data_IF_767858290857
#
_entry.id   IF_767858290857
#
_cell.length_a   1.000
_cell.length_b   1.000
_cell.length_c   1.000
_cell.angle_alpha   90.00
_cell.angle_beta   90.00
_cell.angle_gamma   90.00
#
_symmetry.space_group_name_H-M   'P 1'
#
loop_
_entity.id
_entity.type
_entity.pdbx_description
1 polymer ?
#
# COMPACT_ATOMS: atom_id res chain seq x y z
N UNK A 1 -12.93 36.57 33.72
CA UNK A 1 -11.87 35.62 33.91
C UNK A 1 -11.42 34.96 32.13
N UNK A 2 -10.84 35.70 31.16
CA UNK A 2 -10.69 34.56 30.45
C UNK A 2 -9.44 35.10 30.10
N UNK A 3 -8.60 33.87 30.60
CA UNK A 3 -7.59 33.45 30.27
C UNK A 3 -7.22 31.79 30.12
N UNK A 4 -6.33 31.55 29.26
CA UNK A 4 -5.32 30.27 28.86
C UNK A 4 -6.13 29.18 28.34
N UNK A 5 -6.61 29.04 27.05
CA UNK A 5 -6.96 27.97 26.34
C UNK A 5 -5.59 27.93 25.25
N UNK A 6 -4.79 28.29 25.58
CA UNK A 6 -3.68 27.71 24.52
C UNK A 6 -3.00 26.62 25.01
N UNK A 7 -3.12 25.38 24.09
CA UNK A 7 -2.36 24.02 24.34
C UNK A 7 -2.31 23.22 24.75
N UNK A 8 -4.16 22.72 24.46
CA UNK A 8 -4.43 21.73 24.59
C UNK A 8 -4.87 20.59 23.44
N UNK A 9 -3.96 19.95 22.12
CA UNK A 9 -4.62 19.02 22.11
C UNK A 9 -4.31 17.75 22.19
N UNK A 10 -5.78 17.44 23.10
CA UNK A 10 -6.05 16.12 24.11
C UNK A 10 -6.82 15.22 22.93
N UNK A 11 -6.57 14.99 21.54
CA UNK A 11 -6.75 14.12 20.76
C UNK A 11 -6.48 12.74 21.11
N UNK A 12 -7.62 11.80 21.27
CA UNK A 12 -7.83 10.57 21.74
C UNK A 12 -6.99 10.07 20.82
N UNK A 13 -5.62 8.90 21.41
CA UNK A 13 -5.05 8.15 20.88
C UNK A 13 -5.82 6.50 20.73
N UNK A 14 -5.92 6.01 19.05
CA UNK A 14 -6.79 4.54 19.07
C UNK A 14 -5.64 3.86 18.40
N UNK A 15 -5.27 3.02 19.24
CA UNK A 15 -4.38 2.25 18.60
C UNK A 15 -4.49 0.44 18.88
N UNK A 16 -4.00 -0.08 17.31
CA UNK A 16 -4.62 -1.26 17.21
C UNK A 16 -2.94 -2.21 17.09
N UNK A 17 -3.40 -3.56 17.69
CA UNK A 17 -2.33 -4.50 17.73
C UNK A 17 -2.58 -5.44 16.36
N UNK A 18 -1.23 -5.07 15.49
CA UNK A 18 -1.86 -5.78 13.75
C UNK A 18 -0.51 -6.62 13.76
N UNK A 19 -0.86 -7.72 13.17
CA UNK A 19 0.42 -9.11 12.42
C UNK A 19 1.02 -8.31 11.37
N UNK A 20 1.65 -9.32 11.24
CA UNK A 20 2.96 -8.82 9.81
C UNK A 20 1.96 -8.35 8.82
N UNK A 21 1.50 -9.08 8.00
CA UNK A 21 0.83 -9.30 7.43
C UNK A 21 -0.62 -7.86 7.10
N UNK A 22 -1.05 -7.43 8.19
CA UNK A 22 -1.98 -6.72 8.21
C UNK A 22 -1.11 -4.95 8.02
N UNK A 23 -0.05 -5.48 8.67
CA UNK A 23 0.62 -4.19 8.47
C UNK A 23 0.89 -3.95 7.21
N UNK A 24 1.38 -4.83 6.61
CA UNK A 24 1.86 -4.79 5.26
C UNK A 24 1.22 -4.36 3.95
N UNK A 25 -0.39 -4.86 4.16
CA UNK A 25 -1.49 -4.61 4.21
C UNK A 25 -1.41 -2.96 3.87
N UNK A 26 -2.26 -2.38 5.41
CA UNK A 26 -2.07 -1.35 5.74
C UNK A 26 -0.91 -0.33 4.88
N UNK A 27 -0.11 -0.75 4.79
CA UNK A 27 0.90 0.37 4.04
C UNK A 27 0.92 0.75 2.48
N UNK A 28 0.59 -0.33 2.13
CA UNK A 28 0.43 -0.84 0.65
C UNK A 28 -0.89 0.58 0.40
N UNK A 29 -1.97 0.18 1.16
CA UNK A 29 -3.01 0.84 0.72
C UNK A 29 -2.86 1.95 1.02
N UNK A 30 -2.37 2.91 2.24
CA UNK A 30 -1.94 3.92 2.08
C UNK A 30 -1.22 4.62 1.07
N UNK A 31 -0.64 3.74 1.00
CA UNK A 31 0.66 4.37 -0.16
C UNK A 31 -0.57 4.60 -1.50
N UNK A 32 -1.10 3.90 -2.21
CA UNK A 32 -2.29 3.74 -2.99
C UNK A 32 -3.17 5.22 -2.81
N UNK A 33 -3.24 5.62 -1.98
CA UNK A 33 -4.73 6.18 -1.35
C UNK A 33 -4.06 7.31 -1.55
N UNK A 34 -2.68 8.10 -1.71
CA UNK A 34 -1.84 9.26 -1.71
C UNK A 34 -2.42 9.80 -0.49
N UNK A 35 -3.16 9.15 0.32
CA UNK A 35 -2.92 9.95 1.83
C UNK A 35 -1.76 9.94 3.09
N UNK A 36 -2.33 10.58 3.61
CA UNK A 36 -1.47 10.47 5.13
C UNK A 36 -1.65 9.35 6.04
N UNK A 37 -0.89 8.12 6.48
CA UNK A 37 -1.32 7.11 7.16
C UNK A 37 -2.30 7.50 8.14
N UNK A 38 -2.49 8.53 8.67
CA UNK A 38 -3.46 9.17 9.83
C UNK A 38 -4.29 9.06 8.86
N UNK A 39 -4.60 9.90 8.21
CA UNK A 39 -5.90 10.37 7.72
C UNK A 39 -6.53 9.22 6.87
N UNK A 40 -5.50 8.18 6.10
CA UNK A 40 -6.51 7.38 5.45
C UNK A 40 -7.12 6.32 6.97
N UNK A 41 -6.10 6.10 7.89
CA UNK A 41 -6.77 5.10 9.43
C UNK A 41 -8.03 5.60 9.75
N UNK A 42 -7.80 6.66 9.97
CA UNK A 42 -9.38 7.74 10.37
C UNK A 42 -9.83 7.80 9.00
N UNK A 43 -10.20 7.67 8.29
CA UNK A 43 -11.01 7.60 7.26
C UNK A 43 -12.04 6.23 6.92
N UNK A 44 -10.49 5.38 6.73
CA UNK A 44 -10.93 4.06 7.02
C UNK A 44 -12.00 3.73 8.26
N UNK A 45 -11.39 3.41 9.43
CA UNK A 45 -12.72 3.80 10.37
C UNK A 45 -13.74 4.34 10.40
N UNK A 46 -14.00 5.37 10.01
CA UNK A 46 -15.07 6.30 10.03
C UNK A 46 -16.06 5.70 9.13
N UNK A 47 -15.51 5.31 7.81
CA UNK A 47 -16.27 5.30 6.00
C UNK A 47 -16.47 3.63 6.22
N UNK A 48 -15.45 2.54 6.38
CA UNK A 48 -15.71 1.43 6.46
C UNK A 48 -14.71 1.08 4.92
N UNK A 49 -15.03 2.18 3.88
CA UNK A 49 -14.65 2.34 2.73
C UNK A 49 -13.68 3.84 2.66
N UNK A 50 -12.61 3.39 2.21
CA UNK A 50 -11.95 4.49 1.50
C UNK A 50 -11.78 4.75 0.39
N UNK A 51 -12.59 5.45 -0.79
CA UNK A 51 -12.40 6.04 -2.26
C UNK A 51 -11.48 6.36 -2.41
N UNK A 52 -10.38 6.10 -3.01
CA UNK A 52 -9.22 6.74 -3.71
C UNK A 52 -9.56 7.80 -4.78
N UNK A 53 -9.52 9.04 -4.03
CA UNK A 53 -9.86 9.80 -5.46
C UNK A 53 -8.65 10.46 -6.27
N UNK A 54 -8.99 10.08 -7.71
CA UNK A 54 -7.58 9.70 -8.75
C UNK A 54 -7.07 11.25 -8.83
N UNK A 55 -6.13 11.47 -7.61
CA UNK A 55 -5.07 12.84 -8.37
C UNK A 55 -4.32 12.32 -9.74
N UNK A 56 -3.89 13.68 -10.21
CA UNK A 56 -3.46 12.38 -11.71
C UNK A 56 -2.47 12.44 -11.11
N UNK A 57 -1.49 12.93 -10.16
CA UNK A 57 -0.14 12.68 -9.81
C UNK A 57 -0.20 11.04 -8.79
N UNK A 58 -1.18 10.52 -7.88
CA UNK A 58 -1.19 9.36 -7.45
C UNK A 58 -2.07 8.45 -8.72
N UNK A 59 -2.47 8.78 -9.92
CA UNK A 59 -2.99 7.56 -10.89
C UNK A 59 -1.66 7.27 -11.06
N UNK A 60 -0.60 8.51 -11.81
CA UNK A 60 0.85 8.15 -12.28
C UNK A 60 1.79 6.75 -11.79
N UNK A 61 1.79 7.51 -10.66
CA UNK A 61 2.35 6.56 -9.39
C UNK A 61 1.76 5.23 -9.90
N UNK A 62 0.58 4.70 -9.30
CA UNK A 62 0.25 3.07 -9.48
C UNK A 62 0.12 2.95 -11.44
N UNK A 63 -0.12 3.58 -12.05
CA UNK A 63 0.92 3.53 -13.50
C UNK A 63 2.71 2.82 -13.08
N UNK A 64 2.95 3.79 -13.03
CA UNK A 64 4.41 3.25 -13.04
C UNK A 64 4.86 1.96 -12.40
N UNK A 65 4.20 2.00 -11.35
CA UNK A 65 4.50 0.73 -10.33
C UNK A 65 4.02 -0.56 -11.64
N UNK A 66 2.55 -0.48 -12.00
CA UNK A 66 1.96 -1.51 -12.78
C UNK A 66 3.25 -1.76 -13.60
N UNK A 67 3.64 -0.59 -14.01
CA UNK A 67 4.43 -1.05 -15.57
C UNK A 67 5.89 -1.85 -15.35
N UNK A 68 6.47 -1.44 -13.79
CA UNK A 68 7.38 -2.25 -13.15
C UNK A 68 6.83 -3.60 -13.16
N UNK A 69 5.90 -3.68 -12.73
CA UNK A 69 5.53 -4.80 -12.18
C UNK A 69 5.51 -5.94 -13.50
N UNK A 70 4.79 -5.26 -14.61
CA UNK A 70 4.90 -6.18 -15.70
C UNK A 70 6.17 -6.17 -16.79
N UNK A 71 7.38 -5.26 -16.55
CA UNK A 71 8.39 -5.42 -17.02
C UNK A 71 9.08 -6.48 -16.52
N UNK A 72 8.85 -6.57 -15.05
CA UNK A 72 9.36 -7.78 -13.99
C UNK A 72 8.80 -9.11 -14.27
N UNK A 73 7.56 -9.17 -14.98
CA UNK A 73 6.69 -10.42 -14.51
C UNK A 73 7.07 -11.13 -16.05
N UNK A 74 7.36 -9.76 -17.39
CA UNK A 74 7.99 -10.28 -19.16
C UNK A 74 9.52 -11.07 -18.72
N UNK A 75 10.36 -10.13 -17.76
CA UNK A 75 11.72 -10.86 -17.96
C UNK A 75 11.68 -12.50 -16.98
N UNK A 76 11.06 -12.38 -16.06
CA UNK A 76 10.45 -13.80 -15.39
C UNK A 76 10.31 -14.62 -16.56
N UNK A 77 9.32 -14.27 -17.43
CA UNK A 77 8.27 -15.44 -18.19
C UNK A 77 9.66 -15.30 -19.36
N UNK A 78 10.50 -14.82 -19.95
CA UNK A 78 11.47 -15.20 -20.58
C UNK A 78 12.47 -15.86 -19.53
N UNK A 79 12.99 -15.99 -18.62
CA UNK A 79 14.01 -17.07 -18.15
C UNK A 79 12.93 -18.21 -17.81
N UNK A 80 11.99 -18.22 -17.62
CA UNK A 80 11.27 -19.51 -17.58
C UNK A 80 11.30 -20.09 -18.86
N UNK A 81 11.15 -20.02 -19.80
CA UNK A 81 11.42 -20.24 -20.99
C UNK A 81 12.39 -20.42 -21.97
N UNK A 82 13.79 -19.89 -21.27
CA UNK A 82 15.10 -20.11 -21.61
C UNK A 82 15.15 -21.75 -20.10
N UNK A 83 15.87 -22.55 -20.44
CA UNK A 83 15.68 -24.34 -19.87
C UNK A 83 16.58 -23.85 -18.43
N UNK A 84 17.33 -22.69 -18.19
CA UNK A 84 17.73 -22.64 -16.89
C UNK A 84 17.02 -21.76 -16.04
N UNK A 85 16.74 -22.49 -14.92
CA UNK A 85 15.71 -21.53 -13.90
C UNK A 85 17.07 -20.43 -13.17
N UNK A 86 16.85 -19.28 -13.42
CA UNK A 86 17.88 -18.15 -12.71
C UNK A 86 16.85 -17.70 -11.51
N UNK A 87 15.58 -17.99 -11.45
CA UNK A 87 14.84 -17.60 -9.99
C UNK A 87 14.97 -18.33 -9.05
N UNK A 88 15.36 -18.25 -8.23
CA UNK A 88 14.89 -19.51 -7.00
C UNK A 88 13.44 -19.25 -6.33
N UNK A 89 12.52 -20.65 -5.91
CA UNK A 89 11.44 -20.48 -5.05
C UNK A 89 10.95 -19.19 -4.57
N UNK A 90 11.71 -19.19 -3.10
CA UNK A 90 11.34 -17.92 -1.94
C UNK A 90 11.47 -16.69 -3.00
N UNK A 91 12.43 -16.29 -3.89
CA UNK A 91 12.43 -15.24 -4.61
C UNK A 91 11.03 -14.89 -5.09
N UNK A 92 10.38 -15.69 -6.01
CA UNK A 92 9.27 -15.93 -6.65
C UNK A 92 7.97 -15.83 -5.63
N UNK A 93 7.81 -16.76 -3.82
CA UNK A 93 7.03 -16.52 -3.79
C UNK A 93 7.14 -14.77 -2.84
N UNK A 94 7.93 -14.25 -2.54
CA UNK A 94 8.28 -13.01 -2.06
C UNK A 94 7.53 -11.88 -2.93
N UNK A 95 7.76 -12.32 -4.54
CA UNK A 95 7.34 -11.56 -5.32
C UNK A 95 6.11 -11.77 -5.78
N UNK A 96 5.09 -12.77 -5.39
CA UNK A 96 3.67 -13.20 -5.65
C UNK A 96 3.33 -12.05 -4.70
N UNK A 97 3.27 -12.45 -3.16
CA UNK A 97 2.54 -11.88 -2.17
C UNK A 97 2.44 -9.89 -2.65
N UNK A 98 3.84 -9.73 -2.78
CA UNK A 98 3.95 -8.56 -2.92
C UNK A 98 2.97 -8.02 -4.40
N UNK A 99 3.08 -8.28 -5.11
CA UNK A 99 2.37 -8.08 -6.44
C UNK A 99 0.70 -8.15 -6.20
N UNK A 100 0.22 -9.26 -5.66
CA UNK A 100 -1.24 -9.56 -5.12
C UNK A 100 -1.50 -8.47 -4.17
N UNK A 101 -0.95 -8.04 -3.25
CA UNK A 101 -1.03 -6.96 -2.29
C UNK A 101 -1.29 -5.75 -2.61
N UNK A 102 -0.38 -5.17 -3.92
CA UNK A 102 -0.33 -3.97 -4.85
C UNK A 102 -1.88 -3.94 -5.30
N UNK A 103 -2.35 -5.07 -6.38
CA UNK A 103 -3.46 -5.26 -6.82
C UNK A 103 -4.17 -4.90 -6.34
N UNK A 104 -4.51 -5.95 -5.08
CA UNK A 104 -5.48 -5.85 -3.73
C UNK A 104 -5.75 -4.53 -3.43
N UNK A 105 -5.11 -3.48 -3.52
CA UNK A 105 -4.70 -1.86 -2.87
C UNK A 105 -5.33 -1.16 -3.81
N UNK A 106 -4.87 -1.31 -5.11
CA UNK A 106 -4.98 -0.73 -6.69
C UNK A 106 -6.46 -0.61 -7.57
N UNK A 107 -7.29 -1.91 -6.98
CA UNK A 107 -8.20 -2.17 -7.75
C UNK A 107 -9.33 -2.50 -6.77
#
# INVERSE_FOLDING_TARGET
>A
MAGDRHGKHNTTTISFRVNSYEKATIEERVKVSGMKKQDYIVRSCIYNHVCVVGKKETIEIIRSEMREMSLVLEDVAKDLKSEKPVISEPVLDSMTERYLAFLEAAL
#
